data_IF_329697249854
#
_entry.id   IF_329697249854
#
_cell.length_a   1.000
_cell.length_b   1.000
_cell.length_c   1.000
_cell.angle_alpha   90.00
_cell.angle_beta   90.00
_cell.angle_gamma   90.00
#
_symmetry.space_group_name_H-M   'P 1'
#
loop_
_entity.id
_entity.type
_entity.pdbx_description
1 polymer ?
#
# COMPACT_ATOMS: atom_id res chain seq x y z
N UNK A 1 26.32 -10.05 7.51
CA UNK A 1 27.56 -9.45 6.82
C UNK A 1 28.34 -8.35 7.05
N UNK A 2 29.07 -8.12 7.50
CA UNK A 2 30.72 -7.29 7.50
C UNK A 2 31.44 -7.20 6.78
N UNK A 3 32.25 -5.72 7.11
CA UNK A 3 33.37 -5.66 5.83
C UNK A 3 32.78 -5.46 4.44
N UNK A 4 31.56 -4.81 4.37
CA UNK A 4 31.65 -4.86 3.07
C UNK A 4 32.25 -3.61 2.45
N UNK A 5 32.95 -3.57 1.00
CA UNK A 5 33.94 -2.95 0.88
C UNK A 5 34.77 -2.83 1.06
N UNK A 6 35.71 -3.23 2.10
CA UNK A 6 36.63 -2.97 3.07
C UNK A 6 37.92 -3.41 1.43
N UNK A 7 37.60 -4.04 0.92
CA UNK A 7 38.84 -4.76 0.23
C UNK A 7 38.80 -3.83 -1.27
N UNK A 8 37.48 -2.92 -1.40
CA UNK A 8 37.31 -2.32 -2.85
C UNK A 8 37.08 -0.88 -2.02
N UNK A 9 38.40 -0.03 -1.97
CA UNK A 9 38.21 1.55 -1.50
C UNK A 9 37.33 2.15 -2.16
N UNK A 10 37.34 1.55 -3.88
CA UNK A 10 36.71 2.72 -4.68
C UNK A 10 35.34 2.43 -4.31
N UNK A 11 35.24 1.47 -4.41
CA UNK A 11 33.38 1.43 -3.72
C UNK A 11 33.13 1.96 -2.59
N UNK A 12 34.36 1.78 -1.30
CA UNK A 12 33.48 1.98 -0.36
C UNK A 12 33.43 3.85 -0.39
N UNK A 13 34.16 4.34 -1.44
CA UNK A 13 33.84 6.16 -1.46
C UNK A 13 32.68 5.98 -2.09
N UNK A 14 32.19 5.41 -2.79
CA UNK A 14 31.03 5.69 -3.69
C UNK A 14 29.40 5.29 -2.29
N UNK A 15 29.57 4.92 -1.26
CA UNK A 15 28.97 4.90 -0.23
C UNK A 15 28.80 6.25 0.80
N UNK A 16 27.29 6.55 0.30
CA UNK A 16 26.59 7.83 1.13
C UNK A 16 26.62 7.88 2.58
N UNK A 17 25.96 8.93 3.39
CA UNK A 17 25.78 8.71 4.38
C UNK A 17 24.73 7.24 5.09
N UNK A 18 25.50 7.52 6.43
CA UNK A 18 24.77 6.27 7.00
C UNK A 18 23.25 6.04 7.45
N UNK A 19 22.76 7.14 7.23
CA UNK A 19 21.63 7.10 7.18
C UNK A 19 20.95 7.08 6.16
N UNK A 20 21.44 7.40 5.09
CA UNK A 20 20.69 7.28 3.63
C UNK A 20 20.76 5.56 3.13
N UNK A 21 21.80 5.21 3.48
CA UNK A 21 22.25 3.99 3.06
C UNK A 21 21.50 2.58 4.15
N UNK A 22 20.78 3.27 5.05
CA UNK A 22 20.15 2.47 5.98
C UNK A 22 18.36 2.98 5.88
N UNK A 23 18.21 3.93 5.15
CA UNK A 23 16.75 4.20 3.80
C UNK A 23 16.68 2.91 3.43
N UNK A 24 18.12 3.16 2.30
CA UNK A 24 18.09 1.92 1.29
C UNK A 24 17.56 0.32 1.55
N UNK A 25 18.69 0.19 3.15
CA UNK A 25 18.44 -0.92 3.26
C UNK A 25 16.85 -1.11 4.20
N UNK A 26 16.49 -0.47 4.72
CA UNK A 26 15.06 -0.54 5.24
C UNK A 26 13.99 -0.87 3.93
N UNK A 27 13.95 0.08 2.88
CA UNK A 27 13.48 -0.01 1.61
C UNK A 27 13.26 -1.35 1.23
N UNK A 28 14.55 -1.69 0.85
CA UNK A 28 14.71 -3.44 0.50
C UNK A 28 13.91 -4.36 1.59
N UNK A 29 14.04 -4.01 2.59
CA UNK A 29 13.47 -5.31 3.71
C UNK A 29 11.67 -5.19 3.52
N UNK A 30 11.66 -3.94 3.19
CA UNK A 30 10.06 -4.06 3.19
C UNK A 30 9.33 -4.28 1.65
N UNK A 31 10.45 -4.40 0.98
CA UNK A 31 9.46 -4.64 -0.62
C UNK A 31 10.01 -6.49 -0.38
N UNK A 32 11.43 -6.96 0.16
CA UNK A 32 11.25 -8.63 0.19
C UNK A 32 10.23 -8.89 1.22
N UNK A 33 9.57 -7.95 2.55
CA UNK A 33 8.36 -8.77 3.23
C UNK A 33 7.19 -8.47 2.85
N UNK A 34 6.61 -7.65 2.06
CA UNK A 34 6.28 -7.68 0.77
C UNK A 34 5.60 -8.49 -0.38
N UNK A 35 6.97 -9.17 -0.61
CA UNK A 35 7.02 -10.26 -1.83
C UNK A 35 6.84 -11.18 -0.79
N UNK A 36 7.29 -11.43 0.27
CA UNK A 36 7.19 -12.87 0.95
C UNK A 36 6.33 -13.00 2.19
N UNK A 37 5.15 -12.31 2.76
CA UNK A 37 4.72 -12.47 3.14
C UNK A 37 4.47 -13.53 4.46
N UNK A 38 4.83 -14.29 4.16
CA UNK A 38 5.03 -15.79 4.99
C UNK A 38 6.46 -16.06 5.54
N UNK A 39 7.58 -14.78 5.20
CA UNK A 39 8.48 -15.07 5.84
C UNK A 39 8.74 -14.13 6.80
N UNK A 40 8.99 -14.29 8.22
CA UNK A 40 9.30 -13.15 9.28
C UNK A 40 10.54 -12.39 9.06
N UNK A 41 10.31 -11.67 9.09
CA UNK A 41 11.90 -10.81 8.55
C UNK A 41 11.75 -9.67 10.02
N UNK A 42 13.44 -8.87 10.66
CA UNK A 42 13.49 -8.73 11.11
C UNK A 42 14.82 -7.18 10.56
N UNK A 43 14.95 -6.40 10.78
CA UNK A 43 15.66 -5.39 10.65
C UNK A 43 16.08 -4.48 11.85
N UNK A 44 17.13 -4.28 12.52
CA UNK A 44 17.44 -3.81 13.55
C UNK A 44 19.03 -2.96 13.08
N UNK A 45 19.24 -1.31 13.98
CA UNK A 45 19.87 -0.22 13.83
C UNK A 45 20.19 -0.14 14.90
N UNK A 46 21.41 -0.22 15.29
CA UNK A 46 21.87 0.22 16.31
C UNK A 46 21.55 -0.24 17.99
N UNK A 47 20.94 -1.92 17.62
CA UNK A 47 20.84 -2.42 18.67
C UNK A 47 19.21 -2.43 18.92
N UNK A 48 18.67 -1.70 17.99
CA UNK A 48 17.12 -1.34 18.34
C UNK A 48 16.27 -2.11 16.87
N UNK A 49 15.57 -2.47 17.35
CA UNK A 49 14.56 -3.21 15.87
C UNK A 49 13.76 -1.93 15.64
N UNK A 50 13.80 -2.07 13.97
CA UNK A 50 13.20 -1.11 13.49
C UNK A 50 12.19 -1.38 12.53
N UNK A 51 11.87 -2.53 12.14
CA UNK A 51 11.20 -3.30 11.50
C UNK A 51 10.95 -4.89 11.38
N UNK A 52 9.86 -4.99 12.06
CA UNK A 52 9.66 -6.74 12.37
C UNK A 52 8.10 -7.20 11.54
N UNK A 53 8.24 -8.71 10.46
CA UNK A 53 7.00 -8.70 10.54
C UNK A 53 6.98 -10.41 11.36
N UNK A 54 5.34 -10.98 11.10
CA UNK A 54 4.83 -11.90 11.93
C UNK A 54 5.49 -13.31 10.91
N UNK A 55 5.33 -13.04 9.76
CA UNK A 55 5.23 -14.09 8.76
C UNK A 55 4.43 -14.71 8.47
N UNK A 56 3.59 -14.42 8.83
CA UNK A 56 1.90 -15.38 8.82
C UNK A 56 1.11 -15.21 7.60
N UNK A 57 1.29 -14.54 6.47
CA UNK A 57 1.29 -14.04 5.22
C UNK A 57 -0.39 -13.01 5.34
N UNK A 58 0.05 -12.14 6.44
CA UNK A 58 -0.95 -11.21 6.25
C UNK A 58 -0.05 -9.74 6.12
N UNK A 59 -0.29 -9.84 5.05
CA UNK A 59 -0.71 -8.69 3.65
C UNK A 59 -0.50 -7.03 4.72
N UNK A 60 -1.83 -6.90 5.36
CA UNK A 60 -2.11 -5.76 6.29
C UNK A 60 -1.64 -5.84 7.13
N UNK A 61 -0.29 -6.48 8.21
CA UNK A 61 0.05 -6.59 8.73
C UNK A 61 1.41 -5.54 8.47
N UNK A 62 1.60 -5.86 7.59
CA UNK A 62 2.94 -5.35 7.02
C UNK A 62 2.85 -4.00 6.57
N UNK A 63 1.79 -3.72 5.50
CA UNK A 63 1.33 -2.18 5.66
C UNK A 63 1.14 -1.07 6.60
N UNK A 64 0.93 -2.08 8.04
CA UNK A 64 0.60 -1.28 9.24
C UNK A 64 2.07 -0.89 9.79
N UNK A 65 3.16 -2.14 9.46
CA UNK A 65 4.00 -1.56 9.92
C UNK A 65 5.06 -0.95 9.20
N UNK A 66 4.71 -0.80 8.13
CA UNK A 66 5.44 0.47 6.81
C UNK A 66 4.67 1.75 6.92
N UNK A 67 3.50 1.58 6.47
CA UNK A 67 2.42 2.98 6.39
C UNK A 67 1.79 3.18 8.11
N UNK A 68 1.40 2.75 8.76
CA UNK A 68 0.88 3.31 9.85
C UNK A 68 -0.68 2.85 9.60
N UNK A 69 -1.17 2.86 11.19
CA UNK A 69 -2.95 2.46 11.15
C UNK A 69 -3.76 2.80 10.14
N UNK A 70 -3.29 4.18 9.76
CA UNK A 70 -4.29 4.56 8.92
C UNK A 70 -4.39 4.02 7.02
N UNK A 71 -2.81 3.88 6.50
CA UNK A 71 -3.27 3.12 5.51
C UNK A 71 -3.70 1.48 5.40
N UNK A 72 -3.03 0.84 6.72
CA UNK A 72 -3.74 -0.09 7.07
C UNK A 72 -5.17 -0.71 7.17
N UNK A 73 -5.57 0.21 7.88
CA UNK A 73 -7.13 0.65 8.17
C UNK A 73 -7.93 0.64 6.73
N UNK A 74 -7.44 1.28 5.40
CA UNK A 74 -8.02 1.64 4.78
C UNK A 74 -7.69 0.79 3.30
N UNK A 75 -7.33 -0.16 3.83
CA UNK A 75 -6.27 -1.45 2.55
C UNK A 75 -7.59 -2.32 2.18
N UNK A 76 -7.95 -2.19 0.83
CA UNK A 76 -9.12 -2.60 0.00
C UNK A 76 -8.49 -3.92 -0.36
N UNK A 77 -8.63 -5.01 -0.19
CA UNK A 77 -8.24 -6.22 -0.68
C UNK A 77 -9.09 -6.57 -2.24
N UNK A 78 -8.17 -6.64 -3.44
CA UNK A 78 -8.05 -7.45 -4.68
C UNK A 78 -7.76 -8.88 -5.42
N UNK A 79 -8.81 -9.48 -5.69
CA UNK A 79 -8.29 -10.54 -6.48
C UNK A 79 -8.88 -11.05 -7.66
N UNK A 80 -8.53 -11.28 -8.87
CA UNK A 80 -8.89 -11.12 -10.37
C UNK A 80 -7.90 -12.42 -11.09
N UNK A 81 -8.77 -13.16 -11.70
CA UNK A 81 -7.76 -14.30 -12.63
C UNK A 81 -8.37 -14.25 -14.22
N UNK A 82 -7.93 -14.65 -14.89
CA UNK A 82 -8.11 -15.36 -16.19
C UNK A 82 -7.40 -16.41 -16.95
N UNK A 83 -7.13 -17.23 -18.04
CA UNK A 83 -6.53 -18.11 -18.10
C UNK A 83 -5.43 -17.99 -17.96
N UNK A 84 -4.33 -17.14 -18.11
CA UNK A 84 -3.45 -16.82 -18.42
C UNK A 84 -2.31 -16.22 -16.95
N UNK A 85 -3.32 -15.42 -15.85
CA UNK A 85 -2.69 -14.55 -15.05
C UNK A 85 -3.63 -14.82 -14.05
N UNK A 86 -2.94 -14.85 -12.89
CA UNK A 86 -4.12 -14.69 -11.40
C UNK A 86 -3.37 -13.02 -10.57
N UNK A 87 -4.06 -12.76 -10.40
CA UNK A 87 -3.62 -11.18 -9.45
C UNK A 87 -3.97 -10.86 -8.28
N UNK A 88 -3.57 -10.51 -7.23
CA UNK A 88 -4.13 -10.57 -5.60
C UNK A 88 -3.22 -9.19 -5.06
N UNK A 89 -3.68 -8.64 -4.24
CA UNK A 89 -3.09 -7.76 -3.81
C UNK A 89 -3.87 -6.73 -2.55
N UNK A 90 -3.67 -5.50 -2.98
CA UNK A 90 -4.23 -4.79 -2.09
C UNK A 90 -4.36 -3.40 -2.44
N UNK A 91 -5.60 -2.54 -2.86
CA UNK A 91 -5.63 -1.06 -3.30
C UNK A 91 -6.02 -0.46 -1.84
N UNK A 92 -5.25 0.63 -1.94
CA UNK A 92 -5.33 1.67 -0.75
C UNK A 92 -6.57 2.84 -1.30
N UNK A 93 -7.35 3.09 -0.26
CA UNK A 93 -8.52 3.80 -0.22
C UNK A 93 -8.03 5.09 -0.99
N UNK A 94 -8.82 6.13 -2.12
CA UNK A 94 -8.16 7.22 -3.14
C UNK A 94 -7.94 8.33 -2.07
N UNK A 95 -8.70 8.39 -0.60
CA UNK A 95 -8.26 9.43 -0.23
C UNK A 95 -7.32 9.68 0.67
N UNK A 96 -6.52 8.33 0.38
CA UNK A 96 -4.94 8.43 0.84
C UNK A 96 -3.64 8.39 -0.13
N UNK A 97 -3.26 9.34 -0.69
CA UNK A 97 -2.83 9.21 -1.76
C UNK A 97 -1.24 9.71 -1.65
N UNK A 98 -0.29 10.04 -2.21
CA UNK A 98 1.18 10.09 -2.45
C UNK A 98 1.52 11.16 -3.46
N UNK A 99 2.41 11.95 -3.49
CA UNK A 99 2.91 12.64 -4.63
C UNK A 99 3.99 12.31 -5.54
N UNK A 100 4.09 10.81 -5.22
CA UNK A 100 4.96 10.03 -6.11
C UNK A 100 4.53 8.67 -6.10
N UNK A 101 4.87 8.66 -7.52
CA UNK A 101 4.22 6.60 -7.93
C UNK A 101 5.02 5.64 -7.21
N UNK A 102 6.31 5.88 -6.42
CA UNK A 102 7.17 5.18 -5.39
C UNK A 102 6.49 4.28 -4.86
N UNK A 103 5.15 4.34 -4.53
CA UNK A 103 4.06 3.22 -3.52
C UNK A 103 3.57 2.44 -4.42
N UNK A 104 3.75 2.30 -5.42
CA UNK A 104 3.18 1.38 -6.41
C UNK A 104 4.09 -0.39 -6.02
N UNK A 105 4.26 -1.32 -5.67
CA UNK A 105 4.53 -2.50 -5.10
C UNK A 105 4.04 -3.16 -5.84
N UNK A 106 4.67 -3.97 -6.92
CA UNK A 106 4.73 -4.49 -7.90
C UNK A 106 5.34 -5.86 -7.93
N UNK A 107 4.58 -7.39 -8.04
CA UNK A 107 5.20 -8.28 -8.10
C UNK A 107 4.87 -9.41 -9.40
N UNK A 108 5.56 -9.95 -9.74
CA UNK A 108 5.44 -10.99 -10.94
C UNK A 108 6.17 -12.59 -10.39
N UNK A 109 4.92 -13.38 -10.28
CA UNK A 109 5.62 -14.89 -9.60
C UNK A 109 6.94 -14.20 -8.77
N UNK A 110 6.44 -13.82 -7.07
CA UNK A 110 6.90 -13.52 -6.00
C UNK A 110 8.16 -12.38 -6.54
N UNK A 111 8.69 -12.34 -7.83
CA UNK A 111 9.62 -11.21 -7.85
C UNK A 111 9.33 -9.76 -8.16
N UNK A 112 10.17 -9.10 -7.54
CA UNK A 112 9.87 -7.09 -7.48
C UNK A 112 10.13 -7.13 -8.76
N UNK A 113 9.41 -5.94 -9.77
CA UNK A 113 9.33 -5.91 -11.00
C UNK A 113 9.11 -4.27 -11.08
N UNK A 114 9.28 -3.66 -12.24
CA UNK A 114 9.11 -2.57 -12.50
C UNK A 114 8.51 -2.10 -14.02
N UNK A 115 6.95 -2.00 -14.06
CA UNK A 115 6.40 -1.69 -14.85
C UNK A 115 5.40 -0.31 -15.53
N UNK A 116 6.22 0.67 -16.25
CA UNK A 116 5.44 1.83 -16.37
C UNK A 116 4.22 1.68 -17.22
N UNK A 117 3.67 0.25 -17.75
CA UNK A 117 2.28 -0.07 -18.46
C UNK A 117 1.77 -0.57 -17.44
N UNK A 118 2.06 -1.32 -16.18
CA UNK A 118 1.21 -1.66 -15.47
C UNK A 118 0.97 -0.41 -13.85
N UNK A 119 2.11 -0.16 -13.68
CA UNK A 119 1.93 1.37 -13.19
C UNK A 119 0.46 2.27 -13.40
N UNK A 120 0.62 2.45 -14.95
CA UNK A 120 -0.89 3.40 -15.68
C UNK A 120 -1.55 2.54 -15.66
N UNK A 121 -1.63 1.53 -16.39
CA UNK A 121 -3.10 0.38 -16.11
C UNK A 121 -3.73 0.83 -14.28
N UNK A 122 -3.04 0.67 -13.03
CA UNK A 122 -3.34 1.29 -12.10
C UNK A 122 -3.90 2.51 -11.99
N UNK A 123 -2.97 3.42 -12.75
CA UNK A 123 -3.51 4.85 -12.59
C UNK A 123 -4.93 5.15 -13.14
N UNK A 124 -5.05 4.37 -14.21
CA UNK A 124 -6.25 4.33 -14.93
C UNK A 124 -7.67 3.51 -14.34
N UNK A 125 -7.43 2.68 -13.58
CA UNK A 125 -8.80 1.79 -12.12
C UNK A 125 -8.91 3.17 -11.80
N UNK A 126 -7.89 4.02 -10.79
CA UNK A 126 -7.55 5.12 -10.15
C UNK A 126 -8.27 6.60 -10.57
N UNK A 127 -8.69 6.64 -11.90
CA UNK A 127 -8.50 8.25 -12.33
C UNK A 127 -9.54 9.03 -12.09
N UNK A 128 -10.89 8.14 -11.79
CA UNK A 128 -12.39 8.62 -11.80
C UNK A 128 -12.61 8.93 -10.04
N UNK A 129 -11.10 8.27 -9.16
CA UNK A 129 -11.14 8.75 -7.78
C UNK A 129 -10.21 9.51 -7.23
N UNK A 130 -9.37 9.86 -7.99
CA UNK A 130 -8.03 10.71 -7.12
C UNK A 130 -7.68 12.12 -7.92
N UNK A 131 -7.33 13.19 -7.41
CA UNK A 131 -7.13 14.24 -7.75
C UNK A 131 -6.30 13.92 -8.73
N UNK A 132 -5.67 14.92 -9.88
CA UNK A 132 -4.55 15.07 -11.08
C UNK A 132 -3.26 15.28 -10.16
N UNK A 133 -1.67 14.35 -10.14
CA UNK A 133 -0.71 14.70 -9.81
C UNK A 133 -0.86 14.07 -8.64
N UNK A 134 -1.50 12.92 -8.17
CA UNK A 134 -2.11 11.89 -6.89
C UNK A 134 -1.34 10.58 -7.52
N UNK A 135 -0.70 10.03 -6.26
CA UNK A 135 -0.30 8.38 -6.63
C UNK A 135 -0.72 7.60 -5.90
N UNK A 136 -1.78 6.22 -6.12
CA UNK A 136 -2.15 5.60 -4.78
C UNK A 136 -1.33 4.33 -4.39
N UNK A 137 -1.33 4.15 -2.88
CA UNK A 137 -0.59 3.33 -2.39
C UNK A 137 -1.17 1.74 -2.85
N UNK A 138 -0.39 0.36 -4.00
CA UNK A 138 -1.14 -0.56 -4.42
C UNK A 138 0.33 -1.35 -4.20
N UNK A 139 -0.59 -2.53 -3.30
CA UNK A 139 0.31 -3.97 -3.52
C UNK A 139 -0.02 -4.92 -4.53
N UNK A 140 0.89 -5.09 -5.25
CA UNK A 140 0.08 -6.04 -6.56
C UNK A 140 0.86 -6.91 -7.00
N UNK A 141 0.29 -8.46 -6.42
CA UNK A 141 1.26 -9.58 -6.99
C UNK A 141 0.30 -10.08 -7.72
N UNK A 142 1.13 -10.50 -8.68
CA UNK A 142 1.25 -11.11 -10.06
C UNK A 142 1.68 -12.63 -10.20
N UNK A 143 0.89 -13.59 -10.70
CA UNK A 143 1.19 -14.74 -11.10
C UNK A 143 1.18 -15.40 -12.38
N UNK A 144 1.95 -15.86 -13.09
CA UNK A 144 1.63 -16.14 -14.48
C UNK A 144 2.36 -17.64 -14.72
N UNK A 145 1.95 -17.54 -15.71
CA UNK A 145 3.02 -19.28 -16.48
C UNK A 145 4.03 -18.77 -16.85
N UNK A 146 5.23 -19.39 -16.58
CA UNK A 146 6.44 -18.69 -16.59
C UNK A 146 7.55 -18.81 -17.94
N UNK A 147 5.99 -19.04 -19.14
CA UNK A 147 6.31 -19.50 -20.57
C UNK A 147 6.16 -17.90 -21.28
N UNK A 148 5.11 -17.46 -20.36
CA UNK A 148 4.61 -16.32 -21.00
C UNK A 148 5.51 -14.90 -20.41
N UNK A 149 6.02 -15.39 -19.90
CA UNK A 149 7.27 -14.28 -19.01
C UNK A 149 8.50 -14.33 -19.53
N UNK A 150 8.94 -13.24 -19.94
CA UNK A 150 10.68 -12.97 -20.45
C UNK A 150 11.61 -11.70 -19.57
N UNK A 151 12.42 -12.90 -18.88
CA UNK A 151 12.92 -11.70 -17.19
C UNK A 151 14.28 -11.38 -17.78
N UNK A 152 14.30 -11.40 -19.02
CA UNK A 152 15.62 -11.57 -19.80
C UNK A 152 15.69 -10.11 -20.41
N UNK A 153 14.89 -9.30 -20.19
CA UNK A 153 15.26 -8.30 -21.19
C UNK A 153 16.14 -7.08 -20.55
N UNK A 154 16.70 -6.95 -19.11
CA UNK A 154 17.49 -5.86 -18.44
C UNK A 154 18.65 -6.61 -17.30
N UNK A 155 19.87 -5.91 -17.89
CA UNK A 155 20.60 -6.38 -16.57
C UNK A 155 20.74 -6.39 -15.37
N UNK A 156 19.63 -5.65 -15.00
CA UNK A 156 19.46 -5.69 -13.82
C UNK A 156 17.81 -6.35 -13.49
N UNK A 157 17.40 -6.82 -14.66
CA UNK A 157 16.08 -7.78 -14.03
C UNK A 157 14.80 -7.23 -13.74
N UNK A 158 15.06 -6.15 -13.88
CA UNK A 158 13.29 -5.33 -12.90
C UNK A 158 12.47 -5.01 -14.04
N UNK A 159 12.83 -5.34 -15.16
CA UNK A 159 11.65 -5.01 -16.37
C UNK A 159 11.58 -6.37 -17.30
N UNK A 160 10.61 -7.11 -16.85
CA UNK A 160 9.78 -7.95 -18.05
C UNK A 160 8.89 -7.81 -19.00
N UNK A 161 9.45 -9.13 -20.13
CA UNK A 161 8.13 -8.79 -21.04
C UNK A 161 7.30 -9.62 -21.15
N UNK A 162 5.79 -9.75 -21.32
CA UNK A 162 4.47 -10.17 -21.41
C UNK A 162 4.13 -10.55 -22.91
N UNK A 163 3.63 -12.27 -22.76
CA UNK A 163 3.69 -12.40 -24.61
C UNK A 163 2.05 -11.81 -24.58
N UNK A 164 0.94 -11.35 -23.56
CA UNK A 164 -0.25 -11.24 -23.43
C UNK A 164 -0.57 -9.85 -22.59
N UNK A 165 0.64 -8.76 -22.79
CA UNK A 165 0.59 -7.60 -21.72
C UNK A 165 -0.55 -7.09 -21.56
N UNK A 166 -1.56 -7.17 -22.89
CA UNK A 166 -2.62 -6.20 -23.13
C UNK A 166 -3.77 -6.76 -21.90
N UNK A 167 -3.92 -8.06 -21.96
CA UNK A 167 -4.94 -8.58 -21.50
C UNK A 167 -4.48 -9.07 -19.76
N UNK A 168 -3.21 -8.64 -19.31
CA UNK A 168 -2.74 -8.41 -18.01
C UNK A 168 -3.25 -7.46 -17.80
N UNK A 169 -2.99 -6.27 -18.16
CA UNK A 169 -2.82 -4.83 -18.10
C UNK A 169 -4.50 -4.80 -17.99
N UNK A 170 -5.76 -4.61 -18.78
CA UNK A 170 -6.95 -5.04 -18.90
C UNK A 170 -7.48 -6.01 -17.13
N UNK A 171 -6.98 -6.57 -16.95
CA UNK A 171 -7.40 -7.46 -15.88
C UNK A 171 -7.07 -6.85 -14.55
N UNK A 172 -5.86 -6.29 -14.17
CA UNK A 172 -5.58 -5.48 -13.26
C UNK A 172 -6.31 -4.23 -13.22
N UNK A 173 -6.75 -3.60 -14.41
CA UNK A 173 -7.82 -1.95 -14.27
C UNK A 173 -9.04 -2.67 -13.91
N UNK A 174 -9.86 -3.41 -14.32
CA UNK A 174 -11.08 -4.10 -14.12
C UNK A 174 -11.04 -4.13 -12.69
N UNK A 175 -10.05 -5.17 -12.18
CA UNK A 175 -10.18 -5.66 -11.07
C UNK A 175 -9.96 -4.70 -9.84
N UNK A 176 -9.05 -3.86 -10.06
CA UNK A 176 -9.19 -2.34 -9.23
C UNK A 176 -10.19 -1.75 -9.04
N UNK A 177 -10.92 -1.36 -10.02
CA UNK A 177 -11.68 -0.14 -10.22
C UNK A 177 -13.04 -1.62 -9.78
N UNK A 178 -13.24 -2.36 -9.82
CA UNK A 178 -14.09 -3.37 -8.99
C UNK A 178 -14.73 -3.45 -7.77
N UNK A 179 -13.16 -3.50 -6.81
CA UNK A 179 -12.60 -3.17 -5.64
C UNK A 179 -13.03 -2.48 -5.05
N UNK A 180 -12.66 -0.78 -6.53
CA UNK A 180 -12.68 0.35 -4.95
C UNK A 180 -14.14 0.36 -5.31
N UNK A 181 -15.15 0.44 -5.98
CA UNK A 181 -16.59 0.90 -6.40
C UNK A 181 -17.39 0.09 -5.03
N UNK A 182 -16.54 -1.12 -5.12
CA UNK A 182 -17.80 -1.75 -3.98
C UNK A 182 -17.35 -1.16 -2.51
N UNK A 183 -15.96 -1.30 -2.36
CA UNK A 183 -15.41 -0.27 -1.24
C UNK A 183 -16.40 0.84 -1.11
N UNK A 184 -16.22 1.99 -2.11
CA UNK A 184 -16.87 2.93 -1.85
C UNK A 184 -18.83 3.11 -2.19
N UNK A 185 -19.03 1.83 -2.26
CA UNK A 185 -20.42 1.57 -2.06
C UNK A 185 -20.92 1.40 -0.71
N UNK A 186 -19.71 0.39 0.07
CA UNK A 186 -20.04 -0.13 1.20
C UNK A 186 -20.36 0.93 2.27
N UNK A 187 -19.31 2.30 1.89
CA UNK A 187 -18.95 3.43 2.99
C UNK A 187 -20.24 4.12 2.87
N UNK A 188 -20.94 4.40 2.03
CA UNK A 188 -21.98 4.98 1.69
C UNK A 188 -23.14 4.60 2.53
N UNK A 189 -23.73 3.61 2.33
CA UNK A 189 -24.60 2.90 2.88
C UNK A 189 -24.11 2.89 4.90
N UNK A 190 -23.15 2.65 5.13
CA UNK A 190 -22.58 3.00 6.92
C UNK A 190 -22.72 4.15 7.12
N UNK A 191 -23.00 5.16 6.60
CA UNK A 191 -23.43 6.58 7.55
C UNK A 191 -24.41 6.10 8.44
N UNK A 192 -24.00 6.37 9.54
CA UNK A 192 -25.14 6.25 10.37
C UNK A 192 -25.97 7.49 10.52
N UNK A 193 -27.36 7.45 10.26
CA UNK A 193 -28.35 8.25 10.56
C UNK A 193 -28.18 9.05 11.71
N UNK A 194 -27.62 10.28 11.72
CA UNK A 194 -27.87 11.00 13.21
C UNK A 194 -29.34 10.81 14.03
N UNK A 195 -29.41 10.05 14.97
CA UNK A 195 -30.87 10.41 15.60
C UNK A 195 -30.51 11.58 16.45
N UNK A 196 -31.21 12.15 15.80
CA UNK A 196 -31.54 13.55 16.73
C UNK A 196 -31.86 13.50 17.81
N UNK A 197 -31.01 13.34 18.90
CA UNK A 197 -31.54 13.56 20.30
C UNK A 197 -32.15 14.70 20.72
N UNK A 198 -33.30 14.86 20.50
CA UNK A 198 -33.73 15.95 20.93
C UNK A 198 -33.80 16.17 22.65
N UNK A 199 -33.27 17.15 23.04
CA UNK A 199 -32.77 17.81 24.28
C UNK A 199 -33.67 18.74 24.59
N UNK A 200 -34.86 18.01 25.29
CA UNK A 200 -35.52 18.58 25.87
C UNK A 200 -35.51 19.31 27.09
N UNK A 201 -34.97 20.72 26.82
CA UNK A 201 -34.76 21.78 27.71
C UNK A 201 -35.75 21.28 29.17
N UNK A 202 -34.88 21.46 30.26
CA UNK A 202 -35.90 21.41 31.38
C UNK A 202 -36.68 23.15 31.88
N UNK A 203 -38.33 23.10 31.91
CA UNK A 203 -38.73 24.04 31.94
C UNK A 203 -37.91 24.70 33.56
N UNK A 204 -37.45 25.91 32.93
CA UNK A 204 -37.17 26.80 34.51
C UNK A 204 -38.16 27.41 35.11
N UNK A 205 -38.68 27.08 35.86
CA UNK A 205 -39.12 27.60 36.70
C UNK A 205 -39.09 29.11 37.57
N UNK A 206 -39.54 30.67 36.84
CA UNK A 206 -38.73 31.44 37.44
C UNK A 206 -39.21 31.54 39.59
N UNK A 207 -38.08 31.55 40.10
CA UNK A 207 -38.76 31.91 41.72
C UNK A 207 -38.61 33.53 41.58
N UNK A 208 -39.70 33.54 42.04
CA UNK A 208 -40.10 35.41 42.29
C UNK A 208 -39.22 35.69 43.55
N UNK A 209 -38.63 36.43 43.81
CA UNK A 209 -38.16 37.39 45.10
C UNK A 209 -38.82 38.26 45.46
N UNK A 210 -39.60 38.05 46.31
CA UNK A 210 -40.62 39.21 47.14
C UNK A 210 -39.21 39.70 48.21
N UNK A 211 -38.90 41.12 48.20
CA UNK A 211 -38.43 41.86 49.05
C UNK A 211 -38.79 42.18 50.07
N UNK A 212 -38.28 41.34 51.36
CA UNK A 212 -38.62 42.25 52.80
C UNK A 212 -37.46 43.20 53.57
N UNK A 213 -37.83 44.34 53.33
CA UNK A 213 -37.22 45.36 53.74
C UNK A 213 -37.73 45.76 55.59
N UNK A 214 -36.81 45.81 56.09
CA UNK A 214 -37.15 46.19 57.94
C UNK A 214 -35.92 46.92 58.48
#
# INVERSE_FOLDING_TARGET
>A
VSGLFVKTPARFKHLKSISYEFSVIADLMNKMALSHPQIRFQLSHDGRVVFQTSGNGNIQEILYQMYGKEVAQNAIPFEGNNEDFHIHGYAIQPKINRATKYFMFLTLNTRLIRSVAIQKAILDAYSDYMPPNRFPIVVLQMDSDTQLVDVNVHPNKWEVRLSKQGEMLDLIKTTIQDALNASLKTVAVSKPEKKSVAFEQPEIQSVSYTHLRA
#
